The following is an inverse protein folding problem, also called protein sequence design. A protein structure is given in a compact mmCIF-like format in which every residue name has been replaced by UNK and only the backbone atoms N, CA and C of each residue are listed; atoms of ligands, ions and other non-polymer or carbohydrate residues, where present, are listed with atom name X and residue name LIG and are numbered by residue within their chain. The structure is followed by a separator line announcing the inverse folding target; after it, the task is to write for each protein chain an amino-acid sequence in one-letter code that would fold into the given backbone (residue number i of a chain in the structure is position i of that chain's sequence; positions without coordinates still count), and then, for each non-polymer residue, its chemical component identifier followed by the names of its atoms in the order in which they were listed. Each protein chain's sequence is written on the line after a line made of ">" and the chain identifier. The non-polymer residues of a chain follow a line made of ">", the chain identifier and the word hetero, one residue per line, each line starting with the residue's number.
data_IF_540052090693
#
_entry.id   IF_540052090693
#
_cell.length_a   1.000
_cell.length_b   1.000
_cell.length_c   1.000
_cell.angle_alpha   90.00
_cell.angle_beta   90.00
_cell.angle_gamma   90.00
#
_symmetry.space_group_name_H-M   'P 1'
#
loop_
_entity.id
_entity.type
_entity.pdbx_description
1 polymer ?
#
# COMPACT_ATOMS: atom_id res chain seq x y z
N UNK A 1 -0.41 27.55 18.51
CA UNK A 1 -0.18 28.76 17.13
C UNK A 1 -1.07 27.73 16.14
N UNK A 2 -2.65 28.03 16.02
CA UNK A 2 -3.05 27.48 15.09
C UNK A 2 -2.49 27.76 13.49
N UNK A 3 -2.99 26.73 12.36
CA UNK A 3 -2.96 27.19 11.35
C UNK A 3 -2.80 26.31 9.89
N UNK A 4 -1.72 25.47 9.96
CA UNK A 4 -1.49 25.03 8.39
C UNK A 4 -1.27 23.64 8.81
N UNK A 5 -2.33 22.52 9.32
CA UNK A 5 -2.45 21.23 9.20
C UNK A 5 -1.84 20.87 7.61
N UNK A 6 -0.62 20.63 7.89
CA UNK A 6 0.17 20.15 6.22
C UNK A 6 -0.66 18.99 5.07
N UNK A 7 -1.21 19.91 4.12
CA UNK A 7 -2.06 18.94 3.33
C UNK A 7 -1.96 17.29 2.62
N UNK A 8 -0.32 17.68 2.71
CA UNK A 8 0.47 15.80 3.24
C UNK A 8 1.06 15.12 3.99
N UNK A 9 0.77 13.67 4.18
CA UNK A 9 1.38 13.00 4.67
C UNK A 9 2.20 12.37 4.31
N UNK A 10 3.58 12.19 4.72
CA UNK A 10 4.90 11.46 4.07
C UNK A 10 5.24 10.01 5.09
N UNK A 11 4.57 8.81 4.71
CA UNK A 11 5.09 7.55 5.04
C UNK A 11 6.26 7.01 4.79
N UNK A 12 7.15 6.83 5.50
CA UNK A 12 8.92 6.31 5.35
C UNK A 12 8.80 4.47 5.98
N UNK A 13 9.38 3.99 5.09
CA UNK A 13 9.17 2.32 5.81
C UNK A 13 10.13 1.59 5.46
N UNK A 14 11.30 2.58 6.59
CA UNK A 14 13.52 2.21 6.28
C UNK A 14 13.45 0.74 6.50
N UNK A 15 12.37 0.31 7.31
CA UNK A 15 12.51 -1.67 7.49
C UNK A 15 11.93 -2.31 5.82
N UNK A 16 11.69 -1.46 5.16
CA UNK A 16 11.23 -2.66 3.65
C UNK A 16 12.34 -1.56 2.49
N UNK A 17 12.77 -1.12 2.75
CA UNK A 17 14.09 -0.31 2.11
C UNK A 17 14.21 1.22 2.06
N UNK A 18 15.60 1.32 1.56
CA UNK A 18 15.86 3.04 2.07
C UNK A 18 15.12 4.03 0.78
N UNK A 19 14.48 3.95 -0.06
CA UNK A 19 13.58 4.65 -0.70
C UNK A 19 12.42 4.02 -0.77
N UNK A 20 12.04 3.59 0.24
CA UNK A 20 10.03 2.74 0.20
C UNK A 20 9.58 3.79 1.23
N UNK A 21 8.44 4.46 0.26
CA UNK A 21 7.75 5.58 0.62
C UNK A 21 6.40 5.81 0.03
N UNK A 22 5.55 6.45 0.84
CA UNK A 22 3.58 6.68 0.24
C UNK A 22 3.18 7.94 0.92
N UNK A 23 3.24 8.57 -0.06
CA UNK A 23 2.80 10.08 0.37
C UNK A 23 1.38 10.27 0.19
N UNK A 24 0.61 10.92 1.69
CA UNK A 24 -0.96 10.49 1.68
C UNK A 24 -1.49 11.83 1.68
N UNK A 25 -2.64 11.75 1.03
CA UNK A 25 -3.19 13.24 1.30
C UNK A 25 -3.65 13.48 3.29
N UNK A 26 -3.86 14.64 3.99
CA UNK A 26 -3.73 14.46 5.52
C UNK A 26 -5.18 14.03 5.34
N UNK A 27 -5.81 12.55 6.39
CA UNK A 27 -6.91 12.44 6.28
C UNK A 27 -7.74 13.24 7.57
N UNK A 28 -7.24 14.39 8.13
CA UNK A 28 -8.14 15.51 9.00
C UNK A 28 -8.73 16.54 7.83
N UNK A 29 -7.99 17.04 7.02
CA UNK A 29 -8.67 17.30 5.45
C UNK A 29 -9.55 17.04 4.61
N UNK A 30 -9.59 15.79 4.68
CA UNK A 30 -10.13 15.34 3.96
C UNK A 30 -11.94 15.06 4.50
N UNK A 31 -13.01 15.14 3.22
CA UNK A 31 -14.38 15.25 4.16
C UNK A 31 -14.65 13.31 4.24
N UNK A 32 -15.53 13.19 4.67
CA UNK A 32 -15.60 11.88 5.69
C UNK A 32 -15.79 10.91 4.25
N UNK A 33 -16.73 11.31 3.33
CA UNK A 33 -16.75 10.26 2.28
C UNK A 33 -15.22 9.83 1.38
N UNK A 34 -14.38 10.22 1.93
CA UNK A 34 -13.36 9.80 1.16
C UNK A 34 -12.52 9.36 2.23
N UNK A 35 -12.29 8.80 2.87
CA UNK A 35 -11.51 8.41 4.51
C UNK A 35 -12.93 7.06 5.03
N UNK A 36 -14.00 7.37 4.64
CA UNK A 36 -14.89 5.54 5.20
C UNK A 36 -14.96 5.09 3.68
N UNK A 37 -15.12 4.14 3.83
CA UNK A 37 -15.60 2.29 2.90
C UNK A 37 -16.88 2.77 2.56
N UNK A 38 -17.33 2.84 1.63
CA UNK A 38 -18.42 2.13 0.83
C UNK A 38 -19.42 1.25 1.45
N UNK A 39 -20.51 1.29 2.02
CA UNK A 39 -21.69 0.18 2.34
C UNK A 39 -21.15 -0.98 1.99
N UNK A 40 -20.95 -1.73 2.97
CA UNK A 40 -21.17 -3.28 2.71
C UNK A 40 -22.58 -4.02 2.77
N UNK A 41 -23.38 -5.01 2.25
CA UNK A 41 -23.89 -5.37 3.00
C UNK A 41 -23.89 -6.35 4.33
N UNK A 42 -24.27 -6.16 5.33
CA UNK A 42 -24.11 -7.07 6.41
C UNK A 42 -25.15 -8.23 6.57
N UNK A 43 -24.71 -9.39 7.38
CA UNK A 43 -25.26 -10.86 7.57
C UNK A 43 -26.13 -10.26 8.30
N UNK A 44 -26.91 -11.56 9.19
CA UNK A 44 -27.59 -11.43 10.02
C UNK A 44 -27.02 -11.04 11.37
N UNK A 45 -25.76 -11.72 11.32
CA UNK A 45 -24.52 -11.33 12.67
C UNK A 45 -24.08 -9.55 12.64
N UNK A 46 -24.25 -8.98 11.65
CA UNK A 46 -23.32 -7.67 11.57
C UNK A 46 -22.04 -7.45 10.80
N UNK A 47 -21.68 -8.79 10.04
CA UNK A 47 -20.36 -9.02 9.92
C UNK A 47 -20.80 -8.94 8.45
N UNK A 48 -19.65 -8.28 7.51
CA UNK A 48 -19.75 -8.33 5.99
C UNK A 48 -20.13 -9.35 5.62
N UNK A 49 -21.57 -9.48 4.87
CA UNK A 49 -21.86 -10.66 4.04
C UNK A 49 -20.99 -11.19 2.89
N UNK A 50 -19.75 -10.75 2.25
CA UNK A 50 -19.02 -10.36 1.53
C UNK A 50 -17.55 -9.69 2.36
N UNK A 51 -16.49 -10.67 3.11
CA UNK A 51 -15.38 -10.20 3.56
C UNK A 51 -14.45 -9.71 2.26
N UNK A 52 -14.55 -9.73 0.85
CA UNK A 52 -13.62 -9.78 -0.37
C UNK A 52 -14.13 -7.98 -0.83
N UNK A 53 -15.53 -8.49 -0.62
CA UNK A 53 -16.19 -6.77 -1.09
C UNK A 53 -15.30 -6.04 0.16
N UNK A 54 -15.37 -5.97 1.32
CA UNK A 54 -15.35 -4.71 2.26
C UNK A 54 -14.06 -4.92 2.28
N UNK A 55 -12.71 -5.48 1.97
CA UNK A 55 -11.43 -5.67 1.39
C UNK A 55 -11.28 -4.32 0.29
N UNK A 56 -12.23 -4.83 -0.47
CA UNK A 56 -12.14 -3.99 -2.08
C UNK A 56 -12.80 -2.36 -1.90
N UNK A 57 -13.35 -2.70 -0.83
CA UNK A 57 -14.29 -0.75 -0.79
C UNK A 57 -13.11 -0.13 0.01
N UNK A 58 -12.03 -1.17 1.66
CA UNK A 58 -11.24 -0.83 1.54
C UNK A 58 -9.72 0.04 0.46
N UNK A 59 -9.82 -0.95 -0.34
CA UNK A 59 -8.75 -0.40 -1.05
C UNK A 59 -8.94 0.74 -1.87
N UNK A 60 -10.41 1.12 -2.26
CA UNK A 60 -10.75 2.04 -3.03
C UNK A 60 -10.62 3.32 -2.34
N UNK A 61 -10.56 3.46 -0.90
CA UNK A 61 -10.22 4.49 0.04
C UNK A 61 -9.05 4.61 -0.06
N UNK A 62 -8.29 3.65 -0.04
CA UNK A 62 -6.86 3.82 0.23
C UNK A 62 -6.08 4.42 -1.11
N UNK A 63 -6.62 3.78 -2.30
CA UNK A 63 -6.91 4.44 -3.85
C UNK A 63 -7.03 5.99 -3.79
N UNK A 64 -8.30 6.27 -3.16
CA UNK A 64 -8.54 8.09 -3.23
C UNK A 64 -7.40 9.19 -1.95
N UNK A 65 -6.51 8.29 -1.22
CA UNK A 65 -6.07 8.95 -0.01
C UNK A 65 -4.66 9.21 -0.20
N UNK A 66 -3.88 8.10 -1.16
CA UNK A 66 -2.12 7.89 -1.53
C UNK A 66 -2.42 8.93 -3.04
N UNK A 67 -1.23 9.74 -3.20
CA UNK A 67 -1.17 11.08 -4.03
C UNK A 67 0.01 10.63 -4.73
N UNK A 68 1.00 9.67 -4.22
CA UNK A 68 2.13 9.14 -4.80
C UNK A 68 2.88 8.02 -3.78
N UNK A 69 3.22 7.26 -4.37
CA UNK A 69 4.30 6.32 -3.77
C UNK A 69 5.65 5.90 -4.45
N UNK A 70 6.98 4.90 -3.40
CA UNK A 70 8.02 4.63 -4.26
C UNK A 70 7.77 3.06 -3.22
N UNK A 71 7.32 2.18 -4.11
CA UNK A 71 6.84 0.72 -2.98
C UNK A 71 7.38 -0.48 -4.52
N UNK A 72 8.00 -1.55 -4.23
CA UNK A 72 8.42 -2.35 -4.99
C UNK A 72 7.36 -3.28 -4.99
N UNK A 73 6.88 -3.59 -6.15
CA UNK A 73 6.35 -4.83 -6.58
C UNK A 73 6.47 -6.71 -5.86
N UNK A 74 6.28 -6.85 -5.31
CA UNK A 74 6.77 -8.14 -4.41
C UNK A 74 6.43 -9.01 -5.59
N UNK A 75 5.76 -9.00 -6.39
CA UNK A 75 4.94 -10.34 -7.64
C UNK A 75 6.20 -9.59 -9.05
N UNK A 76 6.57 -8.69 -9.13
CA UNK A 76 6.97 -8.33 -10.27
C UNK A 76 8.84 -8.56 -10.54
N UNK A 77 9.62 -9.32 -9.65
CA UNK A 77 10.63 -10.21 -10.28
C UNK A 77 10.43 -11.22 -10.72
N UNK A 78 10.41 -11.96 -11.40
CA UNK A 78 10.69 -13.17 -12.34
C UNK A 78 11.59 -13.47 -11.64
N UNK A 79 11.81 -14.87 -10.79
CA UNK A 79 12.75 -15.53 -10.09
C UNK A 79 13.76 -15.99 -11.07
N UNK A 80 15.16 -15.68 -11.22
CA UNK A 80 16.25 -15.81 -12.06
C UNK A 80 15.38 -17.47 -12.21
N UNK A 81 15.61 -17.76 -13.32
CA UNK A 81 15.89 -19.32 -14.16
C UNK A 81 16.72 -20.20 -13.92
N UNK A 82 16.90 -20.78 -12.95
CA UNK A 82 17.84 -21.77 -12.97
C UNK A 82 17.69 -23.40 -13.49
N UNK A 83 18.71 -23.14 -14.51
CA UNK A 83 18.69 -24.38 -14.78
C UNK A 83 19.66 -24.90 -14.41
N UNK A 84 19.48 -26.69 -14.70
CA UNK A 84 20.93 -27.49 -13.82
C UNK A 84 22.17 -26.91 -14.42
N UNK A 85 22.37 -26.72 -15.16
CA UNK A 85 23.65 -26.73 -16.09
C UNK A 85 23.83 -25.00 -15.86
N UNK A 86 23.65 -24.15 -15.14
CA UNK A 86 23.70 -22.93 -14.68
C UNK A 86 25.08 -22.68 -14.39
N UNK A 87 25.58 -21.75 -14.93
CA UNK A 87 27.17 -21.22 -14.54
C UNK A 87 27.01 -20.63 -12.94
N UNK A 88 27.28 -20.40 -12.17
CA UNK A 88 26.91 -20.37 -10.75
C UNK A 88 27.84 -18.66 -10.64
N UNK A 89 29.02 -18.43 -11.72
CA UNK A 89 29.39 -17.22 -11.20
C UNK A 89 28.67 -16.00 -12.22
N UNK A 90 27.79 -17.12 -13.39
CA UNK A 90 26.75 -15.77 -14.06
C UNK A 90 25.66 -15.49 -13.39
N UNK A 91 25.36 -16.54 -12.92
CA UNK A 91 24.06 -16.47 -11.59
C UNK A 91 24.44 -15.40 -10.64
N UNK A 92 25.75 -15.29 -10.05
CA UNK A 92 25.96 -14.69 -8.87
C UNK A 92 25.88 -13.27 -9.22
N UNK A 93 26.12 -13.01 -11.04
CA UNK A 93 26.55 -11.52 -11.38
C UNK A 93 24.82 -11.17 -11.46
N UNK A 94 24.13 -12.64 -12.00
CA UNK A 94 22.69 -12.46 -12.53
C UNK A 94 21.67 -11.76 -10.75
N UNK A 95 22.07 -12.76 -9.85
CA UNK A 95 21.77 -11.94 -8.45
C UNK A 95 22.03 -10.75 -8.25
N UNK A 96 23.40 -9.85 -8.60
CA UNK A 96 24.43 -9.01 -7.86
C UNK A 96 23.81 -7.42 -8.76
N UNK A 97 23.51 -7.63 -9.85
CA UNK A 97 23.46 -7.23 -11.42
C UNK A 97 21.66 -7.15 -10.98
N UNK A 98 20.85 -8.02 -10.05
CA UNK A 98 19.82 -7.78 -9.91
C UNK A 98 18.20 -6.36 -10.41
N UNK A 99 18.15 -6.49 -11.48
CA UNK A 99 17.59 -5.20 -12.20
C UNK A 99 16.80 -4.82 -10.91
N UNK A 100 17.13 -3.39 -10.81
CA UNK A 100 15.99 -2.77 -8.97
C UNK A 100 14.63 -3.43 -9.23
N UNK A 101 14.37 -3.99 -8.09
CA UNK A 101 13.06 -4.38 -7.52
C UNK A 101 12.07 -3.47 -8.37
N UNK A 102 11.15 -4.29 -9.57
CA UNK A 102 9.96 -3.44 -10.11
C UNK A 102 9.42 -2.48 -9.08
N UNK A 103 8.90 -1.14 -9.34
CA UNK A 103 8.45 -0.63 -8.52
C UNK A 103 6.70 -1.13 -9.30
N UNK A 104 5.69 -1.09 -8.21
CA UNK A 104 4.22 -1.05 -8.11
C UNK A 104 3.96 0.13 -9.19
N UNK A 105 3.55 0.86 -10.35
CA UNK A 105 2.73 1.62 -11.24
C UNK A 105 2.34 2.73 -10.19
N UNK A 106 0.92 2.60 -11.28
CA UNK A 106 -0.37 3.48 -10.79
C UNK A 106 -1.11 2.99 -9.35
N UNK A 107 -1.50 3.99 -8.55
CA UNK A 107 -2.20 4.05 -7.41
C UNK A 107 -3.68 3.50 -7.84
N UNK A 108 -4.27 1.93 -8.10
CA UNK A 108 -5.44 1.92 -7.93
C UNK A 108 -5.63 0.48 -7.01
N UNK A 109 -6.62 0.49 -7.03
CA UNK A 109 -7.06 -0.90 -5.80
C UNK A 109 -6.56 -2.31 -5.85
N UNK A 110 -6.32 -2.90 -7.06
CA UNK A 110 -5.49 -3.89 -7.21
C UNK A 110 -4.07 -3.68 -7.20
N UNK A 111 -3.58 -3.02 -7.71
CA UNK A 111 -2.02 -2.31 -7.15
C UNK A 111 -2.00 -2.47 -5.07
N UNK A 112 -2.94 -1.60 -4.43
CA UNK A 112 -2.69 -1.84 -3.22
C UNK A 112 -3.42 -2.78 -3.02
N UNK A 113 -3.88 -3.80 -3.47
CA UNK A 113 -4.05 -5.06 -2.76
C UNK A 113 -2.68 -6.17 -2.77
N UNK A 114 -1.36 -5.65 -3.90
CA UNK A 114 -0.60 -6.46 -3.49
C UNK A 114 0.56 -5.76 -2.63
N UNK A 115 0.36 -4.09 -1.68
CA UNK A 115 1.53 -3.65 -0.88
C UNK A 115 1.69 -4.85 0.21
N UNK A 116 2.64 -4.76 0.82
CA UNK A 116 3.02 -5.02 1.82
C UNK A 116 2.52 -4.90 3.24
N UNK A 117 1.76 -5.87 3.64
CA UNK A 117 0.88 -5.31 5.24
C UNK A 117 1.44 -3.99 6.05
N UNK A 118 2.81 -4.04 5.84
CA UNK A 118 3.04 -2.81 6.68
C UNK A 118 2.30 -1.40 6.34
N UNK A 119 2.68 -1.42 5.19
CA UNK A 119 2.05 -0.31 4.10
C UNK A 119 0.98 -0.52 5.05
N UNK A 120 0.10 -1.26 4.62
CA UNK A 120 -1.58 -1.24 4.67
C UNK A 120 -1.96 -0.66 5.94
N UNK A 121 -1.75 -1.66 7.04
CA UNK A 121 -1.38 -1.32 8.17
C UNK A 121 -1.13 0.22 8.45
N UNK A 122 0.20 0.69 8.03
CA UNK A 122 0.60 2.09 8.29
C UNK A 122 -0.30 3.44 7.87
N UNK A 123 -0.85 3.01 6.77
CA UNK A 123 -1.97 3.88 6.25
C UNK A 123 -3.10 4.01 6.84
N UNK A 124 -3.84 2.96 7.70
CA UNK A 124 -5.43 2.49 8.12
C UNK A 124 -5.32 3.07 9.59
N UNK A 125 -3.79 3.52 10.16
CA UNK A 125 -3.82 3.62 11.69
C UNK A 125 -3.99 5.77 11.54
N UNK A 126 -3.17 6.10 10.16
CA UNK A 126 -3.11 7.40 9.81
C UNK A 126 -4.94 7.90 9.37
N UNK A 127 -5.28 6.68 8.78
CA UNK A 127 -6.86 7.02 8.39
C UNK A 127 -7.76 6.94 9.66
N UNK A 128 -7.87 5.98 10.44
CA UNK A 128 -8.36 5.52 11.80
C UNK A 128 -8.13 7.03 12.73
N UNK A 129 -7.17 7.45 13.21
CA UNK A 129 -7.15 8.02 13.94
C UNK A 129 -8.05 9.23 14.22
N UNK A 130 -8.44 9.94 12.70
CA UNK A 130 -9.15 10.73 12.19
C UNK A 130 -10.93 10.17 12.17
N UNK A 131 -10.86 8.98 12.38
CA UNK A 131 -12.53 8.52 12.35
C UNK A 131 -12.98 8.20 13.76
N UNK A 132 -11.94 7.87 14.72
CA UNK A 132 -12.45 8.18 16.13
C UNK A 132 -11.09 8.95 16.96
N UNK A 133 -10.87 9.94 17.24
CA UNK A 133 -10.12 11.11 17.64
C UNK A 133 -10.65 10.76 19.76
N UNK A 134 -9.81 9.56 20.29
CA UNK A 134 -9.31 9.64 21.35
C UNK A 134 -8.74 10.76 21.92
#
# INVERSE_FOLDING_TARGET
>A
MPGYTNPYVLLQFPDLGDDVSVLMRNPQLLPPRDITPEDVPLDANGQPSDPQAAQEAMYRVFARVIVAWKVYDPNGAAPPEIGPDADPIALFEQLRDGGGQPRLGDITPENIARLPMRITTRIMEEISRVADPQ
#
